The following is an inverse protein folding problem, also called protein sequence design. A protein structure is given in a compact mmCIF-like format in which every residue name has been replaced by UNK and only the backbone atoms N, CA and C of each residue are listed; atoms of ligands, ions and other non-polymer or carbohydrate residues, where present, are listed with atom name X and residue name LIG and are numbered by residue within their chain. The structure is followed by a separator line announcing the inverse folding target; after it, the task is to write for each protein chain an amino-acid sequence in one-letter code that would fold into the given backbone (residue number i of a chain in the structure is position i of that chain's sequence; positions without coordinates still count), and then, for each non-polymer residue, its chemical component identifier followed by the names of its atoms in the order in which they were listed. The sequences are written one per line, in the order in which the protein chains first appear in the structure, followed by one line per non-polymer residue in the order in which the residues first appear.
data_IF_893439832554
#
_entry.id   IF_893439832554
#
_cell.length_a   1.000
_cell.length_b   1.000
_cell.length_c   1.000
_cell.angle_alpha   90.00
_cell.angle_beta   90.00
_cell.angle_gamma   90.00
#
_symmetry.space_group_name_H-M   'P 1'
#
loop_
_entity.id
_entity.type
_entity.pdbx_description
1 polymer ?
#
# COMPACT_ATOMS: atom_id res chain seq x y z
N UNK A 1 -29.97 -2.08 9.87
CA UNK A 1 -29.46 -1.55 10.94
C UNK A 1 -28.49 -2.35 11.25
N UNK A 2 -27.57 -1.16 11.70
CA UNK A 2 -25.65 -1.83 12.42
C UNK A 2 -25.70 -1.84 13.70
N UNK A 3 -25.02 -2.51 14.09
CA UNK A 3 -25.01 -2.47 15.49
C UNK A 3 -23.50 -1.74 16.19
N UNK A 4 -23.30 -0.81 16.19
CA UNK A 4 -22.30 0.12 16.96
C UNK A 4 -21.45 -0.56 17.55
N UNK A 5 -22.15 -0.60 18.94
CA UNK A 5 -21.33 -0.96 20.17
C UNK A 5 -21.87 -2.43 20.37
N UNK A 6 -21.04 -3.42 19.53
CA UNK A 6 -21.71 -4.63 19.92
C UNK A 6 -20.66 -5.29 20.75
N UNK A 7 -20.93 -6.47 21.27
CA UNK A 7 -20.20 -7.35 22.42
C UNK A 7 -18.90 -7.21 21.40
N UNK A 8 -17.39 -6.96 22.35
CA UNK A 8 -16.30 -6.61 21.29
C UNK A 8 -15.37 -8.22 21.33
N UNK A 9 -16.02 -9.59 21.58
CA UNK A 9 -16.05 -10.49 20.52
C UNK A 9 -16.33 -10.80 19.51
N UNK A 10 -17.60 -10.02 19.53
CA UNK A 10 -18.41 -10.36 17.99
C UNK A 10 -17.96 -9.04 17.06
N UNK A 11 -17.01 -8.21 17.09
CA UNK A 11 -16.21 -7.59 16.23
C UNK A 11 -16.11 -7.56 14.97
N UNK A 12 -16.53 -7.14 13.75
CA UNK A 12 -16.14 -7.58 12.26
C UNK A 12 -14.53 -7.13 12.15
N UNK A 13 -13.72 -7.67 11.19
CA UNK A 13 -12.53 -7.42 11.13
C UNK A 13 -12.22 -7.11 9.35
N UNK A 14 -12.01 -5.66 9.43
CA UNK A 14 -11.87 -4.81 8.44
C UNK A 14 -10.27 -4.57 8.23
N UNK A 15 -9.38 -4.77 7.34
CA UNK A 15 -8.31 -4.44 7.72
C UNK A 15 -7.64 -3.51 6.04
N UNK A 16 -6.67 -3.16 6.29
CA UNK A 16 -6.59 -2.33 4.88
C UNK A 16 -5.72 -2.71 3.54
N UNK A 17 -5.37 -4.04 3.59
CA UNK A 17 -5.59 -5.39 2.79
C UNK A 17 -6.65 -6.06 2.99
N UNK A 18 -6.91 -6.53 1.39
CA UNK A 18 -8.32 -7.01 0.77
C UNK A 18 -8.48 -8.77 1.84
N UNK A 19 -6.87 -9.40 2.15
CA UNK A 19 -7.02 -10.33 3.09
C UNK A 19 -8.12 -10.82 4.27
N UNK A 20 -9.20 -11.95 4.16
CA UNK A 20 -9.97 -12.13 5.51
C UNK A 20 -9.56 -13.42 5.58
N UNK A 21 -10.43 -14.15 7.33
CA UNK A 21 -10.19 -15.23 7.47
C UNK A 21 -10.48 -16.32 6.12
N UNK A 22 -11.51 -15.78 5.53
CA UNK A 22 -12.33 -17.22 4.68
C UNK A 22 -11.13 -17.19 3.79
N UNK A 23 -10.50 -16.28 3.11
CA UNK A 23 -9.29 -16.82 2.38
C UNK A 23 -7.86 -17.25 2.66
N UNK A 24 -8.02 -17.89 4.05
CA UNK A 24 -7.10 -19.14 4.51
C UNK A 24 -7.84 -20.30 3.56
N UNK A 25 -8.86 -20.82 3.53
CA UNK A 25 -9.38 -21.76 3.24
C UNK A 25 -9.68 -22.15 1.53
N UNK A 26 -9.99 -21.09 0.82
CA UNK A 26 -10.11 -21.05 -0.65
C UNK A 26 -8.71 -20.88 -0.93
N UNK A 27 -7.41 -20.46 -0.31
CA UNK A 27 -5.92 -19.93 -1.51
C UNK A 27 -5.35 -21.44 -0.83
N UNK A 28 -5.93 -22.09 0.15
CA UNK A 28 -5.16 -23.58 0.35
C UNK A 28 -6.03 -24.65 -0.65
N UNK A 29 -6.99 -24.11 -1.37
CA UNK A 29 -7.65 -25.28 -2.23
C UNK A 29 -7.27 -24.87 -3.67
N UNK A 30 -6.39 -23.69 -4.09
CA UNK A 30 -6.58 -23.16 -5.35
C UNK A 30 -5.12 -24.23 -5.79
N UNK A 31 -5.25 -24.94 -6.82
CA UNK A 31 -4.37 -26.09 -7.51
C UNK A 31 -3.25 -24.91 -8.13
N UNK A 32 -2.15 -25.92 -8.33
CA UNK A 32 -0.83 -25.78 -8.74
C UNK A 32 -0.98 -25.04 -10.00
N UNK A 33 -0.79 -23.13 -10.26
CA UNK A 33 -0.57 -22.36 -11.15
C UNK A 33 0.16 -21.08 -11.19
N UNK A 34 1.03 -21.36 -12.40
CA UNK A 34 2.16 -20.15 -12.60
C UNK A 34 2.16 -19.41 -13.36
N UNK A 35 0.90 -18.96 -13.83
CA UNK A 35 0.28 -18.13 -14.54
C UNK A 35 0.77 -16.44 -14.59
N UNK A 36 0.86 -16.37 -13.19
CA UNK A 36 1.22 -15.21 -12.94
C UNK A 36 2.99 -14.58 -13.34
N UNK A 37 3.64 -15.91 -14.13
CA UNK A 37 5.07 -15.78 -13.97
C UNK A 37 5.48 -15.03 -15.30
N UNK A 38 3.75 -15.32 -16.38
CA UNK A 38 3.97 -14.92 -17.78
C UNK A 38 3.70 -13.34 -17.71
N UNK A 39 2.76 -13.38 -16.59
CA UNK A 39 1.82 -11.87 -16.69
C UNK A 39 2.99 -10.86 -16.06
N UNK A 40 3.93 -10.93 -15.17
CA UNK A 40 5.08 -10.36 -15.07
C UNK A 40 5.95 -10.07 -16.16
N UNK A 41 6.06 -11.29 -16.70
CA UNK A 41 7.12 -11.28 -17.71
C UNK A 41 7.06 -10.04 -18.94
N UNK A 42 5.43 -9.91 -19.20
CA UNK A 42 5.06 -9.31 -19.68
C UNK A 42 4.70 -7.53 -20.06
N UNK A 43 4.24 -7.66 -18.03
CA UNK A 43 4.52 -6.38 -17.15
C UNK A 43 5.97 -5.29 -16.95
N UNK A 44 6.63 -6.50 -16.72
CA UNK A 44 7.94 -5.91 -16.85
C UNK A 44 8.63 -5.64 -18.30
N UNK A 45 8.29 -6.08 -19.12
CA UNK A 45 9.29 -6.07 -20.78
C UNK A 45 10.40 -6.95 -20.32
N UNK A 46 9.98 -8.23 -20.04
CA UNK A 46 11.24 -9.03 -19.70
C UNK A 46 12.47 -8.47 -18.53
N UNK A 47 12.05 -7.55 -17.70
CA UNK A 47 13.14 -7.23 -16.67
C UNK A 47 13.14 -8.76 -15.97
N UNK A 48 14.21 -9.10 -15.24
CA UNK A 48 14.68 -9.84 -14.21
C UNK A 48 13.21 -9.33 -13.26
N UNK A 49 13.22 -10.71 -12.31
CA UNK A 49 12.55 -10.32 -10.76
C UNK A 49 12.94 -11.45 -10.00
N UNK A 50 12.75 -11.26 -9.22
CA UNK A 50 12.31 -12.04 -7.76
C UNK A 50 11.43 -12.20 -6.78
N UNK A 51 10.97 -13.07 -6.32
CA UNK A 51 9.79 -13.47 -5.48
C UNK A 51 10.78 -12.89 -4.12
N UNK A 52 9.90 -12.41 -3.40
CA UNK A 52 10.13 -12.17 -1.93
C UNK A 52 8.91 -12.34 -0.72
N UNK A 53 9.64 -12.64 0.65
CA UNK A 53 8.28 -12.98 0.93
C UNK A 53 7.44 -11.73 1.64
N UNK A 54 8.13 -10.72 1.61
CA UNK A 54 7.49 -9.39 1.39
C UNK A 54 8.28 -8.44 1.20
N UNK A 55 7.24 -6.75 0.95
CA UNK A 55 8.35 -5.55 -0.02
C UNK A 55 9.66 -5.77 1.30
N UNK A 56 9.62 -5.63 2.59
CA UNK A 56 10.44 -5.31 3.02
C UNK A 56 11.86 -6.32 2.76
N UNK A 57 11.42 -7.30 2.83
CA UNK A 57 12.69 -8.11 2.26
C UNK A 57 13.16 -7.90 1.16
N UNK A 58 12.10 -7.54 0.20
CA UNK A 58 12.88 -6.89 -1.23
C UNK A 58 13.74 -5.22 -0.76
N UNK A 59 13.02 -4.52 0.10
CA UNK A 59 14.26 -3.36 0.42
C UNK A 59 15.42 -4.00 1.27
N UNK A 60 15.71 -4.75 1.90
CA UNK A 60 16.65 -5.41 2.54
C UNK A 60 17.65 -5.76 1.65
N UNK A 61 17.26 -6.51 0.63
CA UNK A 61 18.21 -7.31 -0.57
C UNK A 61 18.51 -6.19 -1.29
N UNK A 62 17.88 -5.18 -2.15
CA UNK A 62 18.82 -3.71 -2.49
C UNK A 62 19.35 -3.28 -1.98
N UNK A 63 19.24 -2.69 -0.70
CA UNK A 63 20.32 -1.84 0.17
C UNK A 63 21.38 -2.59 0.52
N UNK A 64 21.47 -4.26 0.73
CA UNK A 64 22.75 -5.28 0.43
C UNK A 64 23.28 -5.23 -0.84
N UNK A 65 22.38 -5.05 -1.82
CA UNK A 65 23.17 -5.34 -3.31
C UNK A 65 23.96 -3.72 -3.42
N UNK A 66 23.64 -2.85 -2.72
CA UNK A 66 24.08 -1.52 -2.95
C UNK A 66 25.21 -1.15 -2.25
N UNK A 67 25.42 -2.10 -1.61
CA UNK A 67 26.53 -1.66 -0.45
C UNK A 67 26.64 -1.06 0.54
N UNK A 68 25.29 -0.42 0.66
CA UNK A 68 25.55 1.10 1.51
C UNK A 68 25.86 0.73 2.74
N UNK A 69 26.69 1.59 3.23
CA UNK A 69 27.54 1.84 4.81
C UNK A 69 26.42 2.72 5.61
N UNK A 70 26.99 2.50 7.21
CA UNK A 70 26.07 3.24 8.24
C UNK A 70 26.27 4.60 7.77
N UNK A 71 27.08 5.29 7.70
CA UNK A 71 27.00 6.70 7.09
C UNK A 71 26.44 7.22 5.64
N UNK A 72 26.22 6.52 4.89
CA UNK A 72 25.54 6.74 3.76
C UNK A 72 23.51 7.38 3.53
N UNK A 73 23.16 7.83 3.06
CA UNK A 73 22.05 8.59 2.90
C UNK A 73 20.89 7.93 2.33
N UNK A 74 19.88 6.98 2.45
CA UNK A 74 19.18 7.04 1.50
C UNK A 74 17.37 7.88 1.76
N UNK A 75 17.71 8.79 0.85
CA UNK A 75 16.47 9.90 0.73
C UNK A 75 15.29 9.01 0.23
N UNK A 76 14.50 9.48 1.03
CA UNK A 76 12.96 9.14 0.79
C UNK A 76 11.92 10.26 0.16
N UNK A 77 11.88 9.63 -0.94
CA UNK A 77 10.59 10.77 -1.76
C UNK A 77 9.42 10.26 -1.46
N UNK A 78 8.26 11.03 -1.57
CA UNK A 78 7.00 10.61 -1.87
C UNK A 78 5.79 11.24 -2.86
N UNK A 79 5.48 10.77 -3.00
CA UNK A 79 4.14 11.34 -3.78
C UNK A 79 3.49 12.60 -3.32
N UNK A 80 3.44 12.62 -1.82
CA UNK A 80 2.44 13.55 -1.17
C UNK A 80 3.42 14.79 -0.71
N UNK A 81 4.78 14.31 -0.61
CA UNK A 81 5.66 15.42 0.00
C UNK A 81 5.89 15.41 1.28
N UNK A 82 4.68 14.53 1.88
CA UNK A 82 4.61 14.53 3.73
C UNK A 82 5.39 13.95 4.05
N UNK A 83 5.86 14.44 5.34
CA UNK A 83 6.96 13.94 6.47
C UNK A 83 6.69 12.54 6.53
N UNK A 84 5.06 11.91 6.92
CA UNK A 84 4.89 10.28 7.49
C UNK A 84 5.27 9.81 6.44
N UNK A 85 6.05 8.87 6.96
CA UNK A 85 6.85 7.40 6.27
C UNK A 85 5.96 5.84 7.04
N UNK A 86 5.93 4.92 6.38
CA UNK A 86 5.78 4.08 7.01
C UNK A 86 7.06 3.25 7.83
N UNK A 87 6.72 3.14 8.96
CA UNK A 87 8.05 2.12 10.24
C UNK A 87 8.67 0.92 9.33
N UNK A 88 7.59 0.40 8.82
CA UNK A 88 8.24 -0.80 7.91
C UNK A 88 9.08 -0.20 6.88
N UNK A 89 9.38 0.59 6.51
CA UNK A 89 10.37 0.89 5.52
C UNK A 89 11.54 2.04 6.48
N UNK A 90 11.56 2.74 6.95
CA UNK A 90 12.80 3.81 7.76
C UNK A 90 13.28 2.35 8.44
N UNK A 91 12.40 1.63 9.10
CA UNK A 91 13.49 0.80 9.90
C UNK A 91 14.13 -0.44 8.97
N UNK A 92 13.86 -0.68 7.61
CA UNK A 92 14.77 -1.83 6.87
C UNK A 92 15.98 -0.62 6.48
N UNK A 93 15.75 0.43 6.26
CA UNK A 93 16.95 1.04 5.65
C UNK A 93 17.92 1.69 6.96
N UNK A 94 17.16 1.70 8.03
CA UNK A 94 18.12 2.23 9.56
C UNK A 94 18.64 0.74 9.87
N UNK A 95 18.50 -0.29 9.67
CA UNK A 95 19.59 -1.55 9.58
C UNK A 95 20.47 -1.81 8.91
N UNK A 96 21.11 -0.51 8.11
CA UNK A 96 22.16 -0.50 7.02
C UNK A 96 22.48 0.73 6.83
N UNK A 97 21.62 1.53 6.98
CA UNK A 97 22.66 3.38 7.12
C UNK A 97 21.31 4.54 7.69
N UNK A 98 21.54 5.96 7.17
CA UNK A 98 20.87 6.80 7.90
C UNK A 98 19.48 7.05 6.56
N UNK A 99 18.68 8.06 6.73
CA UNK A 99 17.70 8.07 5.80
C UNK A 99 17.50 10.08 5.68
N UNK A 100 16.94 10.47 4.66
CA UNK A 100 16.75 11.81 5.06
C UNK A 100 15.34 11.98 4.23
N UNK A 101 14.67 13.31 4.30
CA UNK A 101 13.46 13.95 3.35
C UNK A 101 14.21 15.15 2.05
N UNK A 102 15.72 14.93 2.42
CA UNK A 102 16.40 16.34 1.44
C UNK A 102 17.82 15.52 0.92
N UNK A 103 17.62 15.29 -0.48
CA UNK A 103 19.01 15.40 -1.29
C UNK A 103 20.29 15.71 -0.43
N UNK A 104 20.93 15.32 0.06
CA UNK A 104 22.48 15.59 0.69
C UNK A 104 23.30 14.90 0.28
N UNK A 105 24.89 15.37 0.26
CA UNK A 105 26.04 14.98 0.00
C UNK A 105 26.17 13.48 0.13
N UNK A 106 26.03 13.20 1.24
CA UNK A 106 25.62 11.66 1.71
C UNK A 106 25.08 10.64 1.01
N UNK A 107 24.30 11.30 0.12
CA UNK A 107 22.46 10.62 -0.84
C UNK A 107 23.33 9.28 -1.66
N UNK A 108 23.30 8.60 -1.39
CA UNK A 108 23.81 7.45 -2.14
C UNK A 108 22.75 6.08 -2.74
N UNK A 109 21.52 6.68 -2.51
CA UNK A 109 20.38 5.90 -3.20
C UNK A 109 19.00 6.92 -3.16
N UNK A 110 17.96 7.06 -3.67
CA UNK A 110 16.48 7.80 -3.90
C UNK A 110 15.44 6.39 -3.84
N UNK A 111 14.41 6.68 -2.59
CA UNK A 111 13.48 5.91 -2.52
C UNK A 111 12.53 6.42 -2.72
N UNK A 112 11.96 6.20 -3.96
CA UNK A 112 10.84 6.46 -4.24
C UNK A 112 9.61 6.01 -3.74
N UNK A 113 8.46 6.17 -2.63
CA UNK A 113 7.78 5.90 -2.22
C UNK A 113 6.52 6.19 -3.08
N UNK A 114 5.71 5.39 -3.68
CA UNK A 114 4.30 5.82 -4.01
C UNK A 114 3.42 5.31 -3.42
N UNK A 115 2.35 6.42 -3.03
CA UNK A 115 1.80 6.69 -1.81
C UNK A 115 0.00 6.02 -1.83
N UNK A 116 -0.41 4.74 -1.49
CA UNK A 116 -1.59 4.98 -0.96
C UNK A 116 -2.65 5.10 -2.57
N UNK A 117 -1.51 4.48 -3.69
CA UNK A 117 -2.06 3.93 -4.77
C UNK A 117 -2.14 5.18 -5.53
N UNK A 118 -1.33 6.50 -5.80
CA UNK A 118 -1.01 7.68 -6.10
C UNK A 118 0.60 7.62 -6.26
N UNK A 119 1.00 7.38 -7.64
CA UNK A 119 2.27 7.35 -8.25
C UNK A 119 2.58 8.81 -8.15
N UNK A 120 3.95 8.56 -7.78
CA UNK A 120 5.16 10.03 -7.51
C UNK A 120 4.91 10.88 -9.09
N UNK A 121 5.08 11.40 -8.76
CA UNK A 121 5.09 12.65 -10.35
C UNK A 121 6.86 12.79 -10.76
N UNK A 122 6.85 12.61 -11.82
CA UNK A 122 8.03 13.08 -12.51
C UNK A 122 9.78 11.99 -12.13
N UNK A 123 9.11 10.84 -11.73
CA UNK A 123 10.34 9.85 -12.04
C UNK A 123 11.48 10.27 -12.59
N UNK A 124 11.32 10.26 -13.91
CA UNK A 124 12.60 10.52 -14.81
C UNK A 124 13.43 11.52 -14.43
N UNK A 125 13.01 12.81 -13.71
CA UNK A 125 13.86 13.73 -13.17
C UNK A 125 14.74 13.62 -12.52
N UNK A 126 14.61 12.44 -11.48
CA UNK A 126 15.41 11.73 -10.16
C UNK A 126 16.73 11.30 -11.63
N UNK A 127 16.80 10.47 -12.49
CA UNK A 127 17.74 9.54 -13.16
C UNK A 127 18.79 10.65 -13.57
N UNK A 128 18.49 12.17 -13.53
CA UNK A 128 19.48 13.07 -14.25
C UNK A 128 20.61 13.11 -12.89
N UNK A 129 20.73 12.75 -11.71
CA UNK A 129 21.42 12.67 -10.48
C UNK A 129 22.49 11.57 -10.61
N UNK A 130 22.37 10.64 -11.31
CA UNK A 130 23.42 9.67 -11.69
C UNK A 130 23.24 9.00 -10.26
N UNK A 131 22.12 8.94 -9.45
CA UNK A 131 22.18 8.09 -8.19
C UNK A 131 20.94 6.70 -8.49
N UNK A 132 21.01 5.66 -8.18
CA UNK A 132 20.03 4.28 -8.00
C UNK A 132 19.17 5.05 -7.36
N UNK A 133 17.65 4.43 -8.34
CA UNK A 133 16.80 4.82 -7.93
C UNK A 133 16.14 3.48 -7.22
N UNK A 134 15.14 3.39 -6.50
CA UNK A 134 14.56 2.57 -5.73
C UNK A 134 13.21 2.89 -5.57
N UNK A 135 12.02 2.18 -6.57
CA UNK A 135 10.91 2.33 -6.57
C UNK A 135 9.36 1.52 -5.69
N UNK A 136 9.51 1.98 -4.63
CA UNK A 136 8.23 1.59 -3.55
C UNK A 136 6.61 1.32 -4.31
N UNK A 137 6.16 0.34 -5.18
CA UNK A 137 5.15 0.07 -5.63
C UNK A 137 4.07 -0.13 -5.07
N UNK A 138 4.20 -0.55 -3.43
CA UNK A 138 3.40 -1.35 -2.87
C UNK A 138 1.95 -1.47 -3.20
N UNK A 139 1.52 0.16 -3.08
CA UNK A 139 0.19 0.46 -3.14
C UNK A 139 -0.12 0.88 -4.52
N UNK A 140 0.89 0.50 -5.72
CA UNK A 140 0.47 1.02 -6.90
C UNK A 140 0.47 -0.06 -7.82
N UNK A 141 0.07 -1.45 -7.24
CA UNK A 141 0.36 -2.56 -8.33
C UNK A 141 -1.04 -2.10 -9.49
N UNK A 142 -1.64 -1.47 -9.10
CA UNK A 142 -2.68 -1.20 -10.03
C UNK A 142 -2.93 0.02 -10.71
N UNK A 143 -1.94 0.76 -10.18
CA UNK A 143 -2.33 2.33 -10.92
C UNK A 143 -1.49 2.20 -12.29
N UNK A 144 -1.48 3.55 -12.84
CA UNK A 144 -0.95 3.73 -14.17
C UNK A 144 -0.65 5.29 -13.86
N UNK A 145 0.68 5.81 -14.43
CA UNK A 145 1.17 7.22 -14.13
C UNK A 145 0.10 7.92 -15.31
N UNK A 146 0.43 9.30 -15.14
CA UNK A 146 -0.32 10.31 -16.18
C UNK A 146 -0.20 9.96 -17.55
N UNK A 147 0.72 9.08 -17.89
CA UNK A 147 0.88 8.73 -19.38
C UNK A 147 0.50 7.82 -20.09
N UNK A 148 -0.44 6.95 -19.02
CA UNK A 148 -0.89 5.93 -19.00
C UNK A 148 0.19 4.58 -18.81
N UNK A 149 1.78 4.63 -18.47
CA UNK A 149 2.58 3.74 -18.18
C UNK A 149 2.28 3.23 -17.05
N UNK A 150 2.76 2.29 -16.45
CA UNK A 150 3.05 1.41 -15.07
C UNK A 150 4.50 2.22 -14.40
N UNK A 151 4.43 2.25 -13.11
CA UNK A 151 4.97 3.30 -11.93
C UNK A 151 6.19 1.49 -11.97
N UNK A 152 7.35 2.30 -11.51
CA UNK A 152 8.41 1.01 -11.12
C UNK A 152 9.21 1.27 -13.03
N UNK A 153 8.91 1.83 -13.69
CA UNK A 153 9.28 2.24 -15.14
C UNK A 153 10.58 2.24 -15.18
N UNK A 154 10.99 3.42 -14.55
CA UNK A 154 12.06 4.33 -14.39
C UNK A 154 13.55 3.66 -13.36
N UNK A 155 12.78 3.34 -12.26
CA UNK A 155 13.85 2.73 -11.29
C UNK A 155 14.30 1.94 -11.63
N UNK A 156 15.46 1.66 -10.76
CA UNK A 156 16.77 0.49 -11.25
C UNK A 156 16.26 -0.41 -10.58
N UNK A 157 15.68 -0.86 -9.04
CA UNK A 157 14.83 -1.68 -8.54
C UNK A 157 13.05 -1.12 -8.18
N UNK A 158 12.58 -1.92 -8.38
CA UNK A 158 11.00 -1.95 -7.98
C UNK A 158 10.66 -2.73 -7.34
N UNK A 159 10.11 -2.79 -6.09
CA UNK A 159 9.50 -3.50 -4.92
C UNK A 159 8.01 -3.03 -5.05
N UNK A 160 7.33 -4.40 -4.72
CA UNK A 160 5.62 -4.71 -4.51
C UNK A 160 6.06 -5.66 -3.07
N UNK A 161 4.84 -5.40 -2.48
CA UNK A 161 4.38 -6.62 -1.32
C UNK A 161 2.62 -6.74 -1.94
N UNK A 162 2.41 -7.85 -2.06
CA UNK A 162 1.35 -8.31 -2.49
C UNK A 162 -0.37 -8.69 -1.56
N UNK A 163 0.09 -8.81 -0.19
CA UNK A 163 -0.83 -8.36 0.57
C UNK A 163 -1.70 -7.17 0.73
N UNK A 164 -1.38 -6.23 -0.01
CA UNK A 164 -1.94 -4.79 0.02
C UNK A 164 -2.85 -4.83 -1.55
N UNK A 165 -2.64 -5.38 -2.43
CA UNK A 165 -3.39 -5.88 -3.91
C UNK A 165 -4.07 -7.34 -3.38
N UNK A 166 -3.72 -7.94 -3.03
CA UNK A 166 -4.03 -9.51 -3.60
C UNK A 166 -4.79 -10.12 -1.73
N UNK A 167 -5.69 -11.09 -1.54
CA UNK A 167 -6.26 -11.78 -0.41
C UNK A 167 -5.25 -12.86 -0.40
N UNK A 168 -3.88 -12.28 0.02
CA UNK A 168 -2.71 -12.97 0.63
C UNK A 168 -2.23 -12.68 1.59
N UNK A 169 -1.45 -13.47 2.46
CA UNK A 169 -0.74 -13.10 4.02
C UNK A 169 0.76 -13.00 3.79
N UNK A 170 1.33 -13.07 2.42
CA UNK A 170 2.59 -13.12 2.22
C UNK A 170 2.76 -12.77 0.81
N UNK A 171 4.21 -12.25 0.55
CA UNK A 171 4.50 -11.84 -0.87
C UNK A 171 5.16 -10.89 -1.12
N UNK A 172 5.69 -10.50 -1.70
CA UNK A 172 6.26 -9.30 -2.68
C UNK A 172 7.22 -9.60 -3.62
N UNK A 173 8.25 -8.61 -4.70
CA UNK A 173 8.43 -8.69 -5.76
C UNK A 173 9.25 -7.78 -5.62
N UNK A 174 10.85 -8.38 -6.30
CA UNK A 174 11.41 -7.27 -6.55
C UNK A 174 12.19 -7.66 -8.22
N UNK A 175 11.76 -6.19 -9.09
CA UNK A 175 12.12 -6.27 -10.10
C UNK A 175 13.67 -5.40 -10.46
N UNK A 176 14.60 -6.05 -11.15
CA UNK A 176 15.75 -5.33 -11.16
C UNK A 176 16.29 -5.82 -11.96
N UNK A 177 17.35 -5.68 -13.07
CA UNK A 177 18.28 -5.81 -14.08
C UNK A 177 19.34 -6.46 -13.10
N UNK A 178 19.39 -6.80 -12.11
CA UNK A 178 20.66 -7.44 -10.77
C UNK A 178 20.12 -8.36 -10.34
N UNK A 179 18.72 -8.92 -10.62
CA UNK A 179 18.35 -10.25 -10.15
C UNK A 179 18.95 -11.48 -9.91
N UNK A 180 19.83 -11.46 -10.54
CA UNK A 180 20.77 -12.51 -10.44
C UNK A 180 21.71 -12.81 -9.79
N UNK A 181 22.96 -11.56 -9.33
CA UNK A 181 23.38 -11.04 -8.38
C UNK A 181 22.38 -11.19 -7.14
N UNK A 182 21.57 -10.55 -6.91
CA UNK A 182 20.61 -10.74 -5.60
C UNK A 182 20.32 -12.06 -5.21
N UNK A 183 19.80 -12.73 -6.02
CA UNK A 183 19.49 -14.17 -6.29
C UNK A 183 20.23 -15.20 -5.35
N UNK A 184 21.78 -15.02 -6.03
CA UNK A 184 22.62 -15.55 -5.41
C UNK A 184 22.62 -16.18 -3.48
N UNK A 185 22.09 -14.91 -3.05
CA UNK A 185 22.39 -14.66 -1.76
C UNK A 185 20.96 -15.04 -1.10
N UNK A 186 20.07 -15.53 -1.69
CA UNK A 186 18.28 -15.34 -1.55
C UNK A 186 17.55 -16.55 -2.30
N UNK A 187 16.97 -17.07 -1.14
CA UNK A 187 16.12 -18.87 -1.28
C UNK A 187 14.73 -18.55 -0.58
N UNK A 188 13.82 -18.34 -1.79
CA UNK A 188 12.39 -18.67 -1.06
C UNK A 188 12.57 -20.14 -0.52
N UNK A 189 11.32 -20.07 -0.03
CA UNK A 189 10.78 -22.00 0.37
C UNK A 189 9.86 -22.04 -0.73
N UNK A 190 10.24 -23.13 -1.46
CA UNK A 190 9.74 -23.53 -2.43
C UNK A 190 7.91 -23.29 -2.47
N UNK A 191 7.79 -24.25 -1.15
CA UNK A 191 5.97 -24.34 -0.80
C UNK A 191 5.55 -22.70 -0.91
N UNK A 192 6.37 -21.72 0.03
CA UNK A 192 5.65 -20.41 -0.15
C UNK A 192 5.28 -20.01 -0.96
N UNK A 193 6.54 -20.26 -2.12
CA UNK A 193 6.71 -19.78 -3.24
C UNK A 193 5.30 -20.33 -4.48
N UNK A 194 5.32 -21.70 -4.19
CA UNK A 194 4.06 -21.98 -4.55
C UNK A 194 2.81 -21.46 -4.35
N UNK A 195 2.54 -21.90 -2.83
CA UNK A 195 1.27 -20.54 -2.38
C UNK A 195 1.25 -19.13 -3.29
N UNK A 196 2.09 -18.41 -2.98
CA UNK A 196 1.91 -17.44 -3.86
C UNK A 196 1.57 -17.34 -5.47
N UNK A 197 2.54 -17.73 -5.95
CA UNK A 197 1.83 -17.97 -7.17
C UNK A 197 0.78 -18.61 -7.39
N UNK A 198 0.39 -19.64 -6.94
CA UNK A 198 -1.10 -20.13 -7.24
C UNK A 198 -2.47 -18.90 -6.92
N UNK A 199 -1.87 -18.29 -5.84
CA UNK A 199 -3.03 -17.07 -5.32
C UNK A 199 -2.72 -15.94 -6.38
N UNK A 200 -1.91 -15.49 -6.55
CA UNK A 200 -2.11 -14.61 -8.20
C UNK A 200 -2.27 -15.08 -8.98
N UNK A 201 -1.65 -15.61 -9.69
CA UNK A 201 -2.43 -16.83 -10.79
C UNK A 201 -4.12 -16.68 -10.42
N UNK A 202 -4.55 -16.66 -9.94
CA UNK A 202 -5.88 -16.85 -9.58
C UNK A 202 -6.82 -15.73 -9.84
N UNK A 203 -5.67 -14.64 -9.33
CA UNK A 203 -6.79 -13.36 -9.78
C UNK A 203 -6.00 -12.25 -11.15
N UNK A 204 -4.98 -12.47 -11.66
CA UNK A 204 -4.28 -11.98 -12.72
C UNK A 204 -5.54 -11.85 -13.66
N UNK A 205 -6.23 -12.24 -14.29
CA UNK A 205 -7.86 -12.38 -15.08
C UNK A 205 -8.54 -11.57 -14.52
N UNK A 206 -8.49 -11.26 -13.28
CA UNK A 206 -9.87 -10.20 -12.77
C UNK A 206 -9.32 -8.98 -12.16
N UNK A 207 -8.10 -8.28 -12.60
CA UNK A 207 -7.34 -7.01 -12.12
C UNK A 207 -8.25 -6.04 -12.67
N UNK A 208 -8.47 -6.20 -13.66
CA UNK A 208 -9.59 -4.80 -14.21
C UNK A 208 -11.13 -4.91 -13.20
N UNK A 209 -11.28 -5.95 -13.04
CA UNK A 209 -12.61 -6.21 -11.50
C UNK A 209 -12.49 -5.37 -10.19
N UNK A 210 -10.81 -5.96 -9.73
CA UNK A 210 -10.43 -5.55 -8.51
C UNK A 210 -10.42 -3.82 -8.67
N UNK A 211 -9.47 -3.03 -9.80
CA UNK A 211 -9.92 -2.08 -9.94
C UNK A 211 -11.03 -1.52 -10.11
N UNK A 212 -11.47 -1.66 -10.87
CA UNK A 212 -13.02 -1.43 -10.17
C UNK A 212 -14.15 -1.22 -9.31
N UNK A 213 -13.77 -2.29 -8.53
CA UNK A 213 -14.69 -2.26 -7.86
C UNK A 213 -13.66 -1.59 -6.54
N UNK A 214 -12.65 -1.11 -6.27
CA UNK A 214 -11.96 -0.14 -5.57
C UNK A 214 -12.13 1.26 -5.84
N UNK A 215 -12.15 1.56 -7.22
CA UNK A 215 -12.50 2.87 -7.54
C UNK A 215 -13.95 3.04 -7.28
N UNK A 216 -14.96 2.01 -7.59
CA UNK A 216 -16.50 2.15 -6.90
C UNK A 216 -16.47 1.97 -5.50
N UNK A 217 -16.03 1.42 -4.75
CA UNK A 217 -15.81 1.77 -3.11
C UNK A 217 -15.62 2.98 -2.78
N UNK A 218 -14.20 3.40 -3.41
CA UNK A 218 -13.65 4.95 -3.24
C UNK A 218 -14.57 5.80 -3.42
N UNK A 219 -15.38 5.83 -4.69
CA UNK A 219 -16.19 7.29 -5.08
C UNK A 219 -17.92 7.04 -4.07
N UNK A 220 -17.52 5.85 -3.70
CA UNK A 220 -18.70 5.64 -2.57
C UNK A 220 -18.88 6.47 -1.40
N UNK A 221 -17.79 6.01 -0.85
CA UNK A 221 -17.46 6.34 0.18
C UNK A 221 -16.76 8.42 0.34
N UNK A 222 -16.51 8.50 -1.01
CA UNK A 222 -16.37 9.93 -1.22
C UNK A 222 -17.71 10.65 -1.04
N UNK A 223 -18.73 10.14 -2.05
CA UNK A 223 -20.46 10.62 -1.72
C UNK A 223 -20.89 10.57 -0.41
N UNK A 224 -20.63 9.59 0.24
CA UNK A 224 -21.45 9.29 1.94
C UNK A 224 -20.54 9.65 3.04
N UNK A 225 -19.17 10.29 2.73
CA UNK A 225 -18.47 11.37 3.16
C UNK A 225 -18.72 12.83 3.26
N UNK A 226 -18.87 13.11 1.99
CA UNK A 226 -18.81 14.24 1.84
C UNK A 226 -20.91 15.03 1.84
N UNK A 227 -21.38 14.05 2.20
CA UNK A 227 -22.69 14.35 2.86
C UNK A 227 -22.44 14.69 4.91
N UNK A 228 -21.40 14.74 4.64
CA UNK A 228 -20.99 14.69 6.18
C UNK A 228 -19.80 15.99 6.27
N UNK A 229 -19.93 16.86 5.52
CA UNK A 229 -18.77 17.48 5.06
C UNK A 229 -17.34 16.61 5.47
N UNK A 230 -17.19 16.24 5.02
CA UNK A 230 -15.83 15.70 4.89
C UNK A 230 -15.42 14.85 3.37
N UNK A 231 -14.44 16.08 3.10
CA UNK A 231 -13.62 15.62 1.66
C UNK A 231 -12.25 14.76 1.54
N UNK A 232 -12.30 14.35 0.68
CA UNK A 232 -11.31 13.20 0.36
C UNK A 232 -9.96 14.10 -0.09
N UNK A 233 -8.75 13.29 0.49
CA UNK A 233 -7.42 13.92 0.38
C UNK A 233 -6.67 13.75 -0.77
N UNK A 234 -6.44 13.07 -1.65
CA UNK A 234 -6.21 12.72 -2.91
C UNK A 234 -7.33 12.35 -4.02
N UNK A 235 -7.36 13.36 -4.67
CA UNK A 235 -8.25 12.94 -5.99
C UNK A 235 -7.38 12.16 -6.78
N UNK A 236 -8.80 11.49 -7.15
CA UNK A 236 -8.59 9.78 -8.23
C UNK A 236 -8.58 10.35 -9.50
N UNK A 237 -7.70 10.67 -9.65
CA UNK A 237 -7.31 10.96 -11.59
C UNK A 237 -7.44 9.66 -12.32
N UNK A 238 -7.40 9.34 -13.90
CA UNK A 238 -7.60 8.36 -14.50
C UNK A 238 -5.93 7.75 -14.22
N UNK A 239 -6.32 6.09 -14.45
CA UNK A 239 -5.45 5.78 -14.20
C UNK A 239 -5.21 5.02 -12.94
N UNK A 240 -5.14 6.15 -11.57
CA UNK A 240 -5.27 5.24 -9.98
C UNK A 240 -6.24 4.94 -10.21
N UNK A 241 -5.32 3.69 -8.78
CA UNK A 241 -6.45 2.68 -8.08
C UNK A 241 -6.41 2.63 -6.73
N UNK A 242 -7.10 3.24 -6.32
CA UNK A 242 -6.65 3.43 -4.40
C UNK A 242 -6.55 2.21 -3.75
N UNK A 243 -5.49 2.79 -2.64
CA UNK A 243 -5.60 1.51 -1.79
C UNK A 243 -5.86 2.04 -0.18
N UNK A 244 -6.50 2.68 -0.07
CA UNK A 244 -7.02 3.09 0.98
C UNK A 244 -8.47 4.57 0.67
N UNK A 245 -9.33 4.70 1.65
CA UNK A 245 -9.89 6.07 1.58
C UNK A 245 -9.05 6.81 2.43
N UNK A 246 -8.57 8.10 1.67
CA UNK A 246 -7.88 9.18 2.47
C UNK A 246 -8.72 10.15 2.53
N UNK A 247 -9.14 11.18 4.16
CA UNK A 247 -9.87 12.46 3.51
C UNK A 247 -9.33 13.21 5.08
N UNK A 248 -9.29 14.38 4.55
CA UNK A 248 -8.79 15.74 5.49
C UNK A 248 -9.88 15.43 6.86
N UNK A 249 -9.18 16.25 8.25
CA UNK A 249 -10.33 16.33 9.31
C UNK A 249 -11.59 16.63 8.86
N UNK A 250 -12.57 16.92 9.19
CA UNK A 250 -13.85 17.75 8.92
C UNK A 250 -13.21 19.43 9.66
N UNK A 251 -13.05 18.64 11.15
CA UNK A 251 -12.26 19.96 12.12
C UNK A 251 -11.56 19.76 11.92
N UNK A 252 -10.68 21.20 12.61
CA UNK A 252 -8.88 21.30 13.15
C UNK A 252 -8.89 21.18 14.55
N UNK A 253 -9.88 20.62 15.02
CA UNK A 253 -9.75 19.91 16.12
C UNK A 253 -10.27 18.70 16.43
N UNK A 254 -10.74 17.60 15.36
CA UNK A 254 -11.10 16.15 15.70
C UNK A 254 -9.70 15.78 16.52
N UNK A 255 -10.35 14.92 17.58
CA UNK A 255 -9.17 14.18 18.02
C UNK A 255 -9.01 12.81 16.76
N UNK A 256 -7.94 12.41 15.91
CA UNK A 256 -7.87 12.13 15.03
C UNK A 256 -7.42 10.87 15.85
N UNK A 257 -6.36 10.92 16.55
CA UNK A 257 -5.91 9.54 18.14
C UNK A 257 -7.30 8.84 18.13
N UNK A 258 -8.02 9.58 18.96
CA UNK A 258 -9.40 9.20 19.45
C UNK A 258 -10.40 8.54 18.60
N UNK A 259 -10.62 9.09 17.36
CA UNK A 259 -10.81 8.80 16.53
C UNK A 259 -10.53 7.23 15.66
N UNK A 260 -9.18 6.93 15.53
CA UNK A 260 -8.57 6.09 15.48
C UNK A 260 -8.92 4.72 16.77
N UNK A 261 -8.63 4.86 17.81
CA UNK A 261 -9.14 4.14 19.00
C UNK A 261 -10.69 3.53 18.31
N UNK A 262 -11.33 4.28 18.27
CA UNK A 262 -12.57 4.30 18.49
C UNK A 262 -13.18 3.74 16.65
N UNK A 263 -12.38 3.78 15.64
CA UNK A 263 -12.45 2.98 14.66
C UNK A 263 -11.94 1.31 14.94
N UNK A 264 -11.20 1.59 15.39
CA UNK A 264 -10.31 -0.24 16.03
C UNK A 264 -11.59 -0.95 17.32
N UNK A 265 -12.16 -0.18 17.94
CA UNK A 265 -12.87 -0.21 18.50
C UNK A 265 -14.20 -1.12 17.82
N UNK A 266 -14.25 -0.93 16.83
CA UNK A 266 -15.44 -1.36 16.13
C UNK A 266 -14.72 -1.64 15.19
N UNK A 267 -13.54 -2.35 15.11
CA UNK A 267 -13.12 -3.46 13.85
C UNK A 267 -12.79 -2.82 12.54
N UNK A 268 -12.57 -1.70 12.49
CA UNK A 268 -11.84 -1.23 11.33
C UNK A 268 -10.55 -0.91 11.57
N UNK A 269 -9.77 -1.25 10.69
CA UNK A 269 -7.85 -0.92 10.68
C UNK A 269 -7.49 0.39 10.31
N UNK A 270 -7.54 1.37 10.95
CA UNK A 270 -7.14 2.47 10.36
C UNK A 270 -6.59 3.34 10.54
N UNK A 271 -5.96 4.54 10.01
CA UNK A 271 -4.78 5.04 11.24
C UNK A 271 -5.34 6.90 10.80
N UNK A 272 -4.38 7.73 11.23
CA UNK A 272 -4.20 8.89 10.93
C UNK A 272 -2.53 9.13 9.86
N UNK A 273 -2.73 9.78 8.99
CA UNK A 273 -1.54 10.21 8.31
C UNK A 273 -0.96 11.89 8.81
N UNK A 274 0.06 11.37 9.85
CA UNK A 274 0.86 12.18 10.46
C UNK A 274 1.74 13.18 9.73
N UNK A 275 1.93 14.52 9.85
CA UNK A 275 2.32 15.69 9.25
C UNK A 275 1.12 15.95 8.74
N UNK A 276 0.08 15.68 8.52
CA UNK A 276 -1.35 16.40 7.90
C UNK A 276 -2.66 16.28 8.84
N UNK A 277 -3.42 17.26 9.21
CA UNK A 277 -4.78 16.57 9.51
C UNK A 277 -5.58 15.79 8.64
N UNK A 278 -5.43 14.43 8.15
CA UNK A 278 -5.48 13.68 7.78
C UNK A 278 -6.02 12.04 8.36
N UNK A 279 -6.92 11.38 7.90
CA UNK A 279 -7.27 9.91 8.10
C UNK A 279 -7.70 8.68 6.88
N UNK A 280 -7.08 7.77 7.39
CA UNK A 280 -7.35 6.86 6.24
C UNK A 280 -7.97 5.33 6.81
N UNK A 281 -8.93 4.84 5.80
CA UNK A 281 -9.72 4.08 6.06
C UNK A 281 -9.64 3.01 5.06
N UNK A 282 -9.95 1.35 5.31
CA UNK A 282 -9.71 0.41 4.39
C UNK A 282 -10.62 0.65 3.40
N UNK A 283 -10.14 0.46 1.63
CA UNK A 283 -10.72 0.73 0.44
C UNK A 283 -10.01 -0.58 -0.48
N UNK A 284 -10.31 -1.96 -0.61
CA UNK A 284 -10.39 -2.34 -1.44
C UNK A 284 -11.42 -3.22 -1.86
N UNK A 285 -11.20 -4.38 -3.10
CA UNK A 285 -12.05 -5.00 -3.78
C UNK A 285 -12.93 -6.27 -2.55
N UNK A 286 -12.69 -6.63 -1.79
CA UNK A 286 -13.59 -7.57 -0.62
C UNK A 286 -14.47 -7.22 -0.09
N UNK A 287 -14.18 -5.55 0.28
CA UNK A 287 -15.39 -4.56 0.66
C UNK A 287 -16.76 -4.73 0.05
N UNK A 288 -18.25 -4.65 0.16
CA UNK A 288 -19.25 -4.46 -0.02
C UNK A 288 -19.76 -3.37 0.58
N UNK A 289 -20.72 -3.19 -0.53
CA UNK A 289 -21.79 -1.86 0.01
C UNK A 289 -22.01 -1.43 1.10
N UNK A 290 -22.52 -2.37 2.23
CA UNK A 290 -22.78 -2.80 3.57
C UNK A 290 -21.98 -2.43 4.47
N UNK A 291 -20.95 -2.78 4.04
CA UNK A 291 -19.23 -2.65 4.94
C UNK A 291 -19.03 -1.03 5.06
N UNK A 292 -19.05 -0.67 3.76
CA UNK A 292 -18.77 0.92 3.78
C UNK A 292 -19.86 1.96 4.25
N UNK A 293 -21.16 1.26 4.08
CA UNK A 293 -21.90 2.30 5.34
C UNK A 293 -22.41 1.84 6.81
N UNK A 294 -21.38 0.67 7.41
CA UNK A 294 -21.05 0.39 8.46
C UNK A 294 -19.94 1.51 8.91
N UNK A 295 -18.70 1.50 7.84
CA UNK A 295 -17.75 2.69 8.06
C UNK A 295 -18.54 4.23 8.20
N UNK A 296 -19.37 4.36 7.49
CA UNK A 296 -20.38 6.18 7.90
C UNK A 296 -21.11 5.65 9.04
N UNK A 297 -21.25 4.65 9.50
CA UNK A 297 -22.07 4.93 10.10
C UNK A 297 -21.42 5.14 12.14
N UNK A 298 -20.48 4.18 11.83
CA UNK A 298 -19.10 4.14 12.96
C UNK A 298 -18.60 5.97 12.90
N UNK A 299 -18.67 6.52 11.59
CA UNK A 299 -17.99 8.02 11.65
C UNK A 299 -19.14 8.87 12.58
N UNK A 300 -20.14 8.49 11.46
CA UNK A 300 -21.49 9.81 11.98
C UNK A 300 -21.97 9.17 13.99
N UNK A 301 -21.37 8.16 14.69
CA UNK A 301 -21.59 7.77 15.70
C UNK A 301 -20.46 8.46 16.62
N UNK A 302 -19.22 8.75 16.03
CA UNK A 302 -18.26 9.51 16.75
C UNK A 302 -18.34 10.67 17.04
N UNK A 303 -18.74 11.31 15.76
CA UNK A 303 -18.88 12.82 15.92
C UNK A 303 -19.85 13.67 16.12
N UNK A 304 -21.16 12.08 16.54
CA UNK A 304 -22.68 12.95 17.98
C UNK A 304 -21.51 12.94 18.88
N UNK A 305 -20.55 11.51 19.84
CA UNK A 305 -20.36 11.54 21.16
C UNK A 305 -19.34 12.53 21.31
N UNK A 306 -18.51 13.31 20.38
CA UNK A 306 -17.86 14.66 20.20
C UNK A 306 -18.62 15.85 20.58
N UNK A 307 -19.65 16.01 19.78
CA UNK A 307 -20.48 17.15 19.99
C UNK A 307 -21.33 17.27 21.14
N UNK A 308 -21.47 16.18 21.90
CA UNK A 308 -22.02 16.29 23.65
C UNK A 308 -20.59 16.67 24.17
N UNK A 309 -19.25 16.47 24.27
CA UNK A 309 -18.11 16.67 24.96
C UNK A 309 -17.95 18.29 24.93
N UNK A 310 -17.98 19.07 23.78
CA UNK A 310 -18.03 20.40 23.63
C UNK A 310 -19.04 21.51 24.03
N UNK A 311 -19.75 20.82 25.24
CA UNK A 311 -20.86 21.90 25.65
C UNK A 311 -20.95 21.38 27.49
#
# INVERSE_FOLDING_TARGET
MFVIDPDPYSLPSYRIGPFRTADLAKNHLLPENNKVDLYFKERFGNRPFLYTNNGRKAISLVLNHLNLKEKDVVTILTTSGNFYISGCVTAEIEKKCLWSRDIVPETKAIFLNHEFGVPYQYPEKLKALGLPVIEDCANTFLSRNADGEDPGIVGDYVIYSFPKMFPIQIGGLLVSKHVTAIQEHYGMNSDVLQYVKNVLSAHIDSLGDIAAKRLFNYNYLKQRFGELGISERFQMNEGIVPSVFMFKSPHPQLDLPGLKAYFYSHGVQCSVFYGEEAFFIPVHQTLEKEDLDYFVAVMKSFLKKSSYEVV
#
